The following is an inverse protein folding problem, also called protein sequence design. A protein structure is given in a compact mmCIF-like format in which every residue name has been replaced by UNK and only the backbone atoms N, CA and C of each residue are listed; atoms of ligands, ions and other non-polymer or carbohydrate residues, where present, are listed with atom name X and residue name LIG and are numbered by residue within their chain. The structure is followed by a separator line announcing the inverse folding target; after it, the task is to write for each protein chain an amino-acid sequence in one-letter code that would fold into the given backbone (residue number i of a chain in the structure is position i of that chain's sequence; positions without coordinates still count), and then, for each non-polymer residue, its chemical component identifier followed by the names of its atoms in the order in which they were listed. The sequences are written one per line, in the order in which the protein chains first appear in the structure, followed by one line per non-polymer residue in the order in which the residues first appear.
data_IF_805699547376
#
_entry.id   IF_805699547376
#
_cell.length_a   1.000
_cell.length_b   1.000
_cell.length_c   1.000
_cell.angle_alpha   90.00
_cell.angle_beta   90.00
_cell.angle_gamma   90.00
#
_symmetry.space_group_name_H-M   'P 1'
#
loop_
_entity.id
_entity.type
_entity.pdbx_description
1 polymer ?
#
# COMPACT_ATOMS: atom_id res chain seq x y z
N UNK A 1 -8.96 50.51 -65.32
CA UNK A 1 -8.08 50.14 -63.65
C UNK A 1 -8.78 51.06 -62.81
N UNK A 2 -9.04 50.24 -61.84
CA UNK A 2 -9.63 50.36 -60.75
C UNK A 2 -9.29 48.76 -59.75
N UNK A 3 -8.92 49.27 -58.51
CA UNK A 3 -8.12 48.08 -57.74
C UNK A 3 -9.01 47.55 -56.66
N UNK A 4 -9.28 46.30 -56.92
CA UNK A 4 -10.37 45.67 -55.99
C UNK A 4 -8.75 45.12 -54.87
N UNK A 5 -9.47 45.85 -53.71
CA UNK A 5 -9.14 45.52 -52.37
C UNK A 5 -9.04 44.44 -51.80
N UNK A 6 -8.74 43.12 -51.32
CA UNK A 6 -8.38 41.74 -50.66
C UNK A 6 -7.81 42.06 -49.47
N UNK A 7 -8.74 42.20 -48.45
CA UNK A 7 -7.76 42.07 -47.36
C UNK A 7 -7.32 40.81 -46.67
N UNK A 8 -5.79 39.97 -46.05
CA UNK A 8 -5.53 39.18 -46.16
C UNK A 8 -5.72 39.04 -44.30
N UNK A 9 -6.68 38.79 -43.73
CA UNK A 9 -7.02 38.09 -42.55
C UNK A 9 -5.61 37.09 -41.88
N UNK A 10 -4.87 37.28 -41.22
CA UNK A 10 -3.76 35.97 -40.63
C UNK A 10 -4.94 34.65 -39.92
N UNK A 11 -4.93 33.58 -40.23
CA UNK A 11 -5.59 33.27 -39.32
C UNK A 11 -4.30 32.50 -38.50
N UNK A 12 -4.04 32.36 -37.24
CA UNK A 12 -2.97 31.57 -36.75
C UNK A 12 -3.58 30.83 -36.30
N UNK A 13 -3.40 29.43 -36.37
CA UNK A 13 -3.85 27.81 -36.11
C UNK A 13 -3.21 27.67 -35.04
N UNK A 14 -3.83 27.72 -33.67
CA UNK A 14 -3.85 27.51 -32.46
C UNK A 14 -3.82 25.88 -32.36
N UNK A 15 -2.79 24.72 -32.65
CA UNK A 15 -3.13 23.73 -32.61
C UNK A 15 -3.09 23.29 -30.67
N UNK A 16 -4.37 23.20 -30.46
CA UNK A 16 -4.06 22.86 -28.90
C UNK A 16 -3.80 21.08 -28.09
N UNK A 17 -3.17 21.29 -27.85
CA UNK A 17 -2.19 19.87 -27.59
C UNK A 17 -3.42 19.43 -26.28
N UNK A 18 -4.24 18.82 -26.60
CA UNK A 18 -4.82 18.12 -25.32
C UNK A 18 -3.81 16.80 -24.78
N UNK A 19 -3.46 17.06 -23.58
CA UNK A 19 -2.64 16.27 -23.06
C UNK A 19 -3.70 15.42 -22.28
N UNK A 20 -4.07 13.96 -22.60
CA UNK A 20 -4.80 13.07 -22.13
C UNK A 20 -3.77 12.87 -20.62
N UNK A 21 -4.30 12.78 -19.52
CA UNK A 21 -3.46 12.45 -18.68
C UNK A 21 -3.44 10.79 -18.76
N UNK A 22 -2.12 10.32 -19.28
CA UNK A 22 -1.97 8.56 -19.36
C UNK A 22 -2.20 8.22 -17.76
N UNK A 23 -3.34 7.43 -17.24
CA UNK A 23 -3.67 6.65 -16.55
C UNK A 23 -2.77 5.54 -16.33
N UNK A 24 -1.36 5.38 -15.80
CA UNK A 24 -0.61 4.67 -15.68
C UNK A 24 -1.07 3.59 -14.51
N UNK A 25 -2.14 2.56 -15.63
CA UNK A 25 -2.07 0.95 -14.85
C UNK A 25 -1.12 0.81 -13.46
N UNK A 26 -1.31 1.28 -12.34
CA UNK A 26 -0.33 0.63 -11.39
C UNK A 26 0.14 -0.73 -11.91
N UNK A 27 1.46 -0.93 -11.99
CA UNK A 27 1.82 -2.41 -12.49
C UNK A 27 2.05 -2.96 -10.90
N UNK A 28 1.73 -4.38 -11.09
CA UNK A 28 1.78 -5.02 -9.94
C UNK A 28 2.80 -6.20 -10.53
N UNK A 29 3.02 -6.43 -8.72
CA UNK A 29 3.99 -7.95 -8.64
C UNK A 29 3.06 -8.61 -7.61
N UNK A 30 3.07 -10.18 -8.34
CA UNK A 30 2.39 -11.08 -7.47
C UNK A 30 4.05 -11.48 -6.79
N UNK A 31 3.61 -11.55 -5.15
CA UNK A 31 4.75 -12.70 -4.07
C UNK A 31 3.22 -13.62 -3.80
N UNK A 32 4.62 -14.78 -3.13
CA UNK A 32 3.02 -15.84 -2.48
C UNK A 32 4.35 -16.58 -1.50
N UNK A 33 3.50 -17.40 -1.15
CA UNK A 33 3.96 -18.26 0.07
C UNK A 33 4.72 -20.04 -0.89
N UNK A 34 4.84 -19.97 -1.71
CA UNK A 34 4.63 -21.09 -2.79
C UNK A 34 3.84 -22.63 -2.48
N UNK A 35 2.74 -22.02 -1.76
CA UNK A 35 1.53 -23.44 -2.24
C UNK A 35 1.00 -23.19 -3.51
N UNK A 36 0.38 -24.13 -3.74
CA UNK A 36 -0.27 -23.90 -5.18
C UNK A 36 -2.21 -23.65 -4.72
N UNK A 37 -3.04 -22.58 -5.41
CA UNK A 37 -4.09 -21.98 -5.09
C UNK A 37 -5.00 -23.14 -5.08
N UNK A 38 -5.99 -23.37 -4.12
CA UNK A 38 -6.65 -24.27 -3.85
C UNK A 38 -5.77 -24.87 -2.49
N UNK A 39 -4.88 -24.67 -1.96
CA UNK A 39 -4.10 -25.43 -0.70
C UNK A 39 -4.25 -24.39 0.12
N UNK A 40 -4.91 -25.43 1.91
CA UNK A 40 -4.91 -24.51 2.59
C UNK A 40 -3.61 -24.32 3.18
N UNK A 41 -4.07 -22.49 3.33
CA UNK A 41 -2.87 -22.21 3.53
C UNK A 41 -2.16 -20.91 2.73
N UNK A 42 -2.79 -21.40 1.46
CA UNK A 42 -1.51 -20.44 0.65
C UNK A 42 -2.18 -18.88 0.47
N UNK A 43 -1.37 -18.59 0.39
CA UNK A 43 -1.46 -16.54 0.46
C UNK A 43 -0.41 -16.64 -0.41
N UNK A 44 -1.35 -15.37 -1.44
CA UNK A 44 -0.18 -14.66 -2.37
C UNK A 44 -1.21 -13.40 -2.05
N UNK A 45 -0.10 -12.40 -2.54
CA UNK A 45 -0.30 -10.59 -2.65
C UNK A 45 0.53 -9.88 -3.87
N UNK A 46 -0.72 -8.79 -4.69
CA UNK A 46 -0.46 -8.27 -5.80
C UNK A 46 0.34 -6.73 -5.37
N UNK A 47 1.66 -6.79 -5.25
CA UNK A 47 1.97 -5.62 -5.02
C UNK A 47 2.22 -4.77 -5.48
N UNK A 48 2.19 -3.37 -5.15
CA UNK A 48 2.24 -2.33 -6.15
C UNK A 48 3.39 -1.21 -5.56
N UNK A 49 3.60 0.11 -5.69
CA UNK A 49 4.55 1.22 -5.73
C UNK A 49 4.32 1.26 -3.79
N UNK A 50 4.83 1.42 -3.43
CA UNK A 50 5.25 1.66 -1.71
C UNK A 50 4.63 0.53 -0.72
N UNK A 51 4.35 -0.56 -1.42
CA UNK A 51 3.95 -1.94 -0.85
C UNK A 51 3.12 -2.07 -0.76
N UNK A 52 2.08 -1.26 -1.15
CA UNK A 52 0.28 -1.38 -1.60
C UNK A 52 0.07 -2.33 -1.79
N UNK A 53 -1.28 -2.86 -1.98
CA UNK A 53 -2.18 -3.70 -2.47
C UNK A 53 -3.48 -3.67 -2.50
N UNK A 54 -4.12 -4.45 -3.62
CA UNK A 54 -5.69 -4.04 -3.77
C UNK A 54 -6.26 -5.62 -4.27
N UNK A 55 -5.15 -6.65 -4.00
CA UNK A 55 -5.75 -8.14 -4.48
C UNK A 55 -4.38 -8.56 -3.38
N UNK A 56 -5.29 -9.41 -2.64
CA UNK A 56 -4.36 -10.63 -1.96
C UNK A 56 -5.33 -11.93 -2.03
N UNK A 57 -4.60 -13.16 -2.26
CA UNK A 57 -5.67 -13.93 -2.29
C UNK A 57 -4.84 -15.33 -0.83
N UNK A 58 -6.03 -15.62 0.06
CA UNK A 58 -5.91 -16.79 0.88
C UNK A 58 -6.57 -17.79 0.38
N UNK A 59 -5.78 -19.40 0.54
CA UNK A 59 -6.81 -20.57 0.51
C UNK A 59 -7.26 -20.82 2.00
N UNK A 60 -8.54 -21.12 2.53
CA UNK A 60 -9.20 -21.72 3.84
C UNK A 60 -9.90 -22.62 4.06
N UNK A 61 -10.56 -22.76 4.83
CA UNK A 61 -11.20 -23.93 5.22
C UNK A 61 -12.87 -22.78 5.26
N UNK A 62 -14.02 -23.28 5.27
CA UNK A 62 -14.98 -22.20 5.80
C UNK A 62 -15.72 -23.17 6.92
N UNK A 63 -15.78 -22.51 7.88
CA UNK A 63 -16.49 -22.75 8.93
C UNK A 63 -17.40 -23.67 8.66
N UNK A 64 -18.40 -23.51 8.47
CA UNK A 64 -19.74 -24.00 8.19
C UNK A 64 -19.73 -25.17 7.09
N UNK A 65 -19.55 -25.10 5.96
CA UNK A 65 -19.54 -25.98 5.12
C UNK A 65 -18.17 -27.07 5.24
N UNK A 66 -16.87 -26.57 5.38
CA UNK A 66 -15.82 -26.95 5.28
C UNK A 66 -15.23 -27.49 4.10
N UNK A 67 -15.46 -27.06 2.88
CA UNK A 67 -14.96 -26.57 1.92
C UNK A 67 -13.76 -25.79 1.54
N UNK A 68 -12.53 -26.81 1.11
CA UNK A 68 -11.49 -25.37 0.69
C UNK A 68 -11.83 -24.52 -0.79
N UNK A 69 -11.68 -23.25 -0.26
CA UNK A 69 -11.57 -22.36 -0.97
C UNK A 69 -10.73 -21.00 -1.44
N UNK A 70 -10.43 -20.36 -2.83
CA UNK A 70 -9.11 -19.19 -2.73
C UNK A 70 -10.28 -18.35 -2.98
N UNK A 71 -10.21 -16.76 -2.20
CA UNK A 71 -10.93 -15.63 -2.10
C UNK A 71 -9.92 -14.57 -2.00
N UNK A 72 -10.08 -13.14 -2.60
CA UNK A 72 -9.50 -12.07 -2.44
C UNK A 72 -9.98 -11.64 -1.20
N UNK A 73 -9.10 -11.45 -0.01
CA UNK A 73 -9.71 -10.71 0.75
C UNK A 73 -9.35 -9.17 1.42
N UNK A 74 -8.39 -8.87 0.49
CA UNK A 74 -8.46 -7.49 0.19
C UNK A 74 -8.86 -5.97 -0.62
N UNK A 75 -9.41 -5.43 -0.23
CA UNK A 75 -9.90 -4.03 -0.51
C UNK A 75 -8.87 -2.85 -0.99
N UNK A 76 -8.21 -2.33 0.21
CA UNK A 76 -7.29 -1.33 0.05
C UNK A 76 -6.43 -1.85 1.13
N UNK A 77 -4.75 -1.63 0.79
CA UNK A 77 -3.96 -1.60 1.64
C UNK A 77 -2.87 -0.58 1.34
N UNK A 78 -2.91 0.24 1.63
CA UNK A 78 -1.99 1.80 1.21
C UNK A 78 -1.30 2.31 2.37
N UNK A 79 -0.05 2.79 2.33
CA UNK A 79 0.94 3.44 2.76
C UNK A 79 0.67 5.02 2.31
N UNK A 80 0.74 5.09 3.51
CA UNK A 80 0.52 6.74 3.63
C UNK A 80 1.50 7.71 4.20
N UNK A 81 1.80 9.00 3.77
CA UNK A 81 2.80 9.84 4.85
C UNK A 81 2.58 11.34 5.07
N UNK A 82 2.37 12.30 5.97
CA UNK A 82 2.25 13.31 6.34
C UNK A 82 3.34 14.33 7.06
N UNK A 83 3.83 14.83 6.45
CA UNK A 83 4.57 16.18 6.77
C UNK A 83 5.25 17.06 7.83
N UNK A 84 3.67 16.91 7.99
CA UNK A 84 3.31 17.71 9.45
C UNK A 84 2.42 18.78 9.30
N UNK A 85 1.72 19.42 8.05
CA UNK A 85 0.69 20.26 7.99
C UNK A 85 -0.66 19.25 8.08
N UNK A 86 -1.68 19.21 9.14
CA UNK A 86 -2.70 18.64 9.27
C UNK A 86 -3.87 18.15 8.35
N UNK A 87 -3.96 16.96 7.95
CA UNK A 87 -4.88 16.86 6.99
C UNK A 87 -4.43 16.67 5.40
N UNK A 88 -2.93 16.98 5.42
CA UNK A 88 -2.01 16.77 4.25
C UNK A 88 -1.38 15.65 3.63
N UNK A 89 -1.53 14.43 4.57
CA UNK A 89 -1.17 13.00 4.22
C UNK A 89 -1.76 12.74 2.88
N UNK A 90 -0.84 11.96 2.05
CA UNK A 90 -0.73 11.81 0.88
C UNK A 90 -0.30 10.06 0.80
N UNK A 91 -0.37 10.08 -0.38
CA UNK A 91 -0.03 8.17 -0.62
C UNK A 91 0.82 8.48 -1.18
N UNK A 92 1.58 7.34 -0.82
CA UNK A 92 3.05 6.95 -1.23
C UNK A 92 2.80 6.53 -2.66
N UNK A 93 3.71 7.26 -3.45
CA UNK A 93 4.10 7.01 -4.72
C UNK A 93 5.20 6.58 -5.14
N UNK A 94 5.68 6.32 -6.57
CA UNK A 94 6.92 5.81 -7.09
C UNK A 94 7.29 5.08 -8.13
N UNK A 95 8.07 4.21 -7.80
CA UNK A 95 8.58 3.05 -8.66
C UNK A 95 7.76 1.69 -8.68
N UNK A 96 7.52 1.12 -10.01
CA UNK A 96 6.61 -0.32 -10.38
C UNK A 96 7.54 -1.33 -9.01
N UNK A 97 7.16 -1.88 -8.34
CA UNK A 97 8.15 -2.97 -7.03
C UNK A 97 9.25 -3.99 -9.00
N UNK A 98 10.25 -4.39 -8.09
CA UNK A 98 11.20 -5.02 -8.64
C UNK A 98 10.92 -6.34 -7.90
N UNK A 99 11.39 -7.57 -8.71
CA UNK A 99 11.33 -8.26 -8.01
C UNK A 99 12.63 -8.81 -7.53
N UNK A 100 13.35 -8.76 -6.00
CA UNK A 100 15.05 -9.85 -6.12
C UNK A 100 15.71 -10.68 -6.70
N UNK A 101 16.31 -10.53 -7.32
CA UNK A 101 16.98 -11.45 -8.55
C UNK A 101 17.61 -12.88 -7.52
N UNK A 102 17.20 -13.20 -6.23
CA UNK A 102 17.76 -14.39 -5.42
C UNK A 102 16.70 -14.80 -4.79
N UNK A 103 15.57 -14.30 -4.90
CA UNK A 103 13.90 -14.56 -4.13
C UNK A 103 12.63 -13.96 -4.94
N UNK A 104 11.97 -14.72 -5.57
CA UNK A 104 11.07 -14.03 -6.70
C UNK A 104 9.92 -13.76 -5.62
N UNK A 105 9.61 -14.47 -4.05
CA UNK A 105 8.34 -13.65 -3.45
C UNK A 105 8.99 -12.47 -2.43
N UNK A 106 10.32 -11.68 -2.81
CA UNK A 106 10.57 -10.59 -2.98
C UNK A 106 10.85 -9.63 -3.88
N UNK A 107 9.77 -8.36 -3.29
CA UNK A 107 10.21 -7.29 -4.13
C UNK A 107 10.52 -5.77 -3.98
N UNK A 108 10.86 -5.20 -4.36
CA UNK A 108 10.98 -3.52 -3.83
C UNK A 108 10.63 -2.28 -4.38
N UNK A 109 9.89 -1.53 -4.08
CA UNK A 109 9.55 -0.27 -4.82
C UNK A 109 10.34 0.93 -4.05
N UNK A 110 10.54 1.93 -4.86
CA UNK A 110 11.20 3.35 -4.40
C UNK A 110 11.14 4.03 -4.73
N UNK A 111 11.17 5.98 -4.35
CA UNK A 111 10.72 7.02 -4.91
C UNK A 111 10.91 7.76 -3.71
N UNK A 112 10.66 8.89 -4.48
CA UNK A 112 11.28 10.57 -3.78
C UNK A 112 9.68 11.14 -3.63
N UNK A 113 9.83 12.11 -2.38
CA UNK A 113 9.28 13.06 -2.03
C UNK A 113 9.76 14.24 -1.24
N UNK A 114 9.18 15.48 -1.26
CA UNK A 114 9.64 16.68 -0.38
C UNK A 114 9.00 17.11 1.14
N UNK A 115 10.14 16.49 1.61
CA UNK A 115 9.46 16.77 3.31
C UNK A 115 9.66 17.89 3.77
N UNK A 116 9.55 18.34 5.62
CA UNK A 116 8.98 19.12 6.07
C UNK A 116 9.87 20.44 5.87
N UNK A 117 10.85 20.16 5.73
CA UNK A 117 12.04 21.06 5.35
C UNK A 117 12.22 21.48 4.45
N UNK A 118 11.75 21.26 3.82
CA UNK A 118 12.05 21.24 1.90
C UNK A 118 13.41 20.43 1.48
N UNK A 119 13.60 19.41 2.02
CA UNK A 119 14.77 18.49 1.76
C UNK A 119 14.21 17.51 1.31
N UNK A 120 14.65 16.78 -0.09
CA UNK A 120 14.49 15.40 -0.70
C UNK A 120 14.22 14.37 0.33
N UNK A 121 13.20 13.77 0.09
CA UNK A 121 13.57 12.24 1.20
C UNK A 121 13.23 11.33 0.29
N UNK A 122 14.28 10.24 0.05
CA UNK A 122 13.75 9.16 -1.05
C UNK A 122 13.34 7.92 0.16
N UNK A 123 12.71 7.47 -0.40
CA UNK A 123 12.19 6.10 0.37
C UNK A 123 12.70 4.44 -0.52
N UNK A 124 12.48 3.80 0.46
CA UNK A 124 12.33 2.65 -0.22
C UNK A 124 11.25 1.55 0.93
N UNK A 125 10.62 0.64 -0.24
CA UNK A 125 9.71 -0.06 0.62
C UNK A 125 10.13 -1.73 0.05
N UNK A 126 10.60 -2.75 0.96
CA UNK A 126 10.84 -4.24 0.79
C UNK A 126 9.77 -4.81 0.92
N UNK A 127 9.27 -5.88 0.37
CA UNK A 127 8.06 -6.60 0.56
C UNK A 127 8.23 -7.85 0.11
N UNK A 128 7.84 -8.80 0.92
CA UNK A 128 8.44 -10.45 1.27
C UNK A 128 6.92 -11.55 1.82
N UNK A 129 7.27 -12.57 1.65
CA UNK A 129 6.45 -13.57 2.13
C UNK A 129 7.72 -14.90 2.01
N UNK A 130 7.74 -15.34 3.11
CA UNK A 130 8.79 -16.40 3.22
C UNK A 130 7.85 -17.48 2.86
N UNK A 131 8.59 -18.56 2.02
CA UNK A 131 8.01 -19.81 1.58
C UNK A 131 7.27 -20.39 3.20
N UNK A 132 6.17 -20.86 2.59
CA UNK A 132 4.96 -21.55 3.99
C UNK A 132 4.65 -20.73 4.59
N UNK A 133 5.20 -19.44 4.47
CA UNK A 133 4.69 -18.21 5.44
C UNK A 133 3.11 -17.76 5.61
N UNK A 134 3.12 -17.43 6.33
CA UNK A 134 1.47 -16.65 6.45
C UNK A 134 1.45 -15.09 6.98
N UNK A 135 2.32 -13.94 6.16
CA UNK A 135 2.84 -13.15 6.77
C UNK A 135 3.69 -12.72 5.65
N UNK A 136 2.78 -11.26 4.79
CA UNK A 136 3.55 -10.19 4.03
C UNK A 136 4.20 -9.60 5.32
N UNK A 137 5.98 -9.24 5.08
CA UNK A 137 6.49 -8.45 5.41
C UNK A 137 6.69 -6.80 5.04
N UNK A 138 6.36 -5.51 5.22
CA UNK A 138 7.41 -4.58 4.32
C UNK A 138 8.62 -4.24 5.92
N UNK A 139 9.43 -3.48 4.93
CA UNK A 139 10.54 -3.04 5.76
C UNK A 139 10.47 -1.92 4.70
N UNK A 140 10.23 -0.68 5.35
CA UNK A 140 9.80 1.22 5.27
C UNK A 140 11.93 2.03 5.60
N UNK A 141 11.99 2.44 4.52
CA UNK A 141 13.36 3.30 4.97
C UNK A 141 12.95 4.46 4.27
N UNK A 142 13.23 5.65 5.47
CA UNK A 142 13.34 6.91 4.93
C UNK A 142 14.41 7.42 4.57
N UNK A 143 15.26 7.97 3.96
CA UNK A 143 16.58 8.96 3.97
C UNK A 143 16.06 10.17 3.47
N UNK A 144 16.68 11.04 4.08
CA UNK A 144 17.39 12.12 3.24
C UNK A 144 18.32 12.49 2.12
N UNK A 145 18.12 12.60 0.95
CA UNK A 145 19.23 12.88 -0.26
C UNK A 145 20.90 12.81 0.14
N UNK A 146 20.49 14.16 1.33
CA UNK A 146 21.63 15.08 1.36
C UNK A 146 22.61 14.28 2.87
N UNK A 147 21.34 13.32 3.64
CA UNK A 147 22.44 13.05 4.67
C UNK A 147 21.78 14.27 5.76
N UNK A 148 20.56 15.12 5.60
CA UNK A 148 20.29 16.06 6.57
C UNK A 148 19.30 15.39 7.86
N UNK A 149 18.91 16.07 8.43
CA UNK A 149 17.74 15.48 9.20
C UNK A 149 16.21 15.43 8.60
N UNK A 150 15.34 14.45 8.68
CA UNK A 150 14.43 14.08 7.68
C UNK A 150 13.17 15.21 8.18
N UNK A 151 13.00 16.12 9.31
CA UNK A 151 12.09 16.72 9.62
C UNK A 151 10.39 15.92 10.38
N UNK A 152 9.61 16.53 10.78
CA UNK A 152 9.00 15.87 11.15
C UNK A 152 7.90 14.94 9.81
N UNK A 153 7.28 13.80 10.16
CA UNK A 153 7.12 13.13 9.30
C UNK A 153 6.11 11.87 10.14
N UNK A 154 5.33 11.30 9.56
CA UNK A 154 3.86 10.45 10.15
C UNK A 154 3.78 9.32 8.97
N UNK A 155 4.46 8.19 9.07
CA UNK A 155 4.02 6.86 8.22
C UNK A 155 2.10 6.26 8.62
N UNK A 156 1.50 5.91 7.76
CA UNK A 156 0.33 5.19 8.37
C UNK A 156 0.28 4.50 7.19
N UNK A 157 -0.10 2.74 7.72
CA UNK A 157 -0.34 1.86 7.16
C UNK A 157 -1.82 1.84 7.01
N UNK A 158 -2.61 1.77 6.34
CA UNK A 158 -3.85 1.83 5.82
C UNK A 158 -4.39 0.10 5.39
N UNK A 159 -5.41 -0.05 6.15
CA UNK A 159 -5.77 -1.72 5.69
C UNK A 159 -7.55 -1.79 5.54
N UNK A 160 -8.02 -2.13 4.96
CA UNK A 160 -9.45 -2.19 4.48
C UNK A 160 -9.51 -3.80 3.88
N UNK A 161 -10.22 -4.44 4.46
CA UNK A 161 -10.14 -6.53 4.19
C UNK A 161 -11.87 -6.03 2.91
N UNK A 162 -11.88 -7.19 2.70
CA UNK A 162 -12.91 -7.75 2.14
C UNK A 162 -13.35 -9.10 2.44
N UNK A 163 -13.43 -9.80 3.35
CA UNK A 163 -13.94 -11.03 3.92
C UNK A 163 -14.89 -11.73 3.76
N UNK A 164 -15.42 -12.34 2.54
CA UNK A 164 -16.36 -13.09 2.47
C UNK A 164 -17.61 -11.71 1.75
N UNK A 165 -17.64 -10.81 2.50
CA UNK A 165 -18.36 -9.48 2.12
C UNK A 165 -17.31 -8.44 2.99
N UNK A 166 -17.36 -7.05 2.18
CA UNK A 166 -17.55 -5.52 3.28
C UNK A 166 -18.77 -5.12 4.10
N UNK A 167 -19.57 -6.19 4.09
CA UNK A 167 -20.56 -5.67 5.09
C UNK A 167 -20.70 -6.35 6.57
N UNK A 168 -20.08 -7.64 6.82
CA UNK A 168 -20.55 -8.56 8.29
C UNK A 168 -19.00 -8.52 8.84
N UNK A 169 -17.86 -8.14 8.43
CA UNK A 169 -16.84 -8.29 8.69
C UNK A 169 -16.68 -7.63 10.62
N UNK A 170 -16.21 -8.95 11.37
CA UNK A 170 -15.63 -8.14 12.82
C UNK A 170 -14.29 -7.99 13.20
N UNK A 171 -13.85 -6.57 13.61
CA UNK A 171 -12.72 -6.23 13.91
C UNK A 171 -12.38 -6.62 15.66
N UNK A 172 -11.43 -7.38 16.12
CA UNK A 172 -10.95 -7.30 17.27
C UNK A 172 -9.47 -7.19 17.20
N UNK A 173 -8.82 -6.79 18.70
CA UNK A 173 -7.40 -6.82 18.53
C UNK A 173 -6.77 -8.04 19.16
N UNK A 174 -5.72 -8.61 19.28
CA UNK A 174 -4.99 -9.76 20.13
C UNK A 174 -4.01 -8.87 20.13
N UNK A 175 -3.13 -9.80 21.83
CA UNK A 175 -1.82 -9.04 22.00
C UNK A 175 -1.88 -8.10 22.59
N UNK A 176 -0.92 -7.45 22.92
CA UNK A 176 -0.54 -6.01 23.59
C UNK A 176 0.35 -4.65 22.97
N UNK A 177 0.83 -4.03 22.89
CA UNK A 177 2.06 -2.80 23.02
C UNK A 177 2.89 -3.21 23.41
N UNK A 178 2.81 -3.59 25.11
CA UNK A 178 3.75 -4.12 25.61
C UNK A 178 4.48 -5.14 25.75
N UNK A 179 3.51 -6.41 25.01
CA UNK A 179 3.69 -7.45 24.86
C UNK A 179 4.35 -7.59 23.40
N UNK A 180 4.88 -6.57 22.62
CA UNK A 180 4.90 -6.62 21.37
C UNK A 180 4.49 -7.13 20.35
N UNK A 181 3.17 -7.29 20.26
CA UNK A 181 2.23 -8.87 19.60
C UNK A 181 0.95 -8.06 19.27
N UNK A 182 1.06 -7.03 19.26
CA UNK A 182 -0.43 -5.86 19.07
C UNK A 182 -0.81 -6.51 17.62
N UNK A 183 -2.06 -7.05 17.05
CA UNK A 183 -2.66 -7.50 16.00
C UNK A 183 -3.85 -6.67 16.13
N UNK A 184 -3.67 -6.52 14.76
CA UNK A 184 -5.49 -5.95 14.72
C UNK A 184 -5.81 -6.42 13.40
N UNK A 185 -7.31 -7.68 13.97
CA UNK A 185 -7.77 -8.45 13.32
C UNK A 185 -9.14 -7.87 12.36
N UNK A 186 -9.12 -8.76 11.13
CA UNK A 186 -10.78 -8.77 10.91
C UNK A 186 -11.29 -10.13 10.25
N UNK A 187 -12.10 -10.33 10.68
CA UNK A 187 -12.97 -11.56 9.47
C UNK A 187 -14.46 -11.53 10.12
N UNK A 188 -14.54 -12.37 8.72
CA UNK A 188 -16.77 -12.81 8.46
C UNK A 188 -16.96 -13.38 9.86
N UNK A 189 -17.89 -12.95 9.79
CA UNK A 189 -18.35 -12.94 11.53
C UNK A 189 -19.24 -14.48 11.58
N UNK A 190 -19.46 -15.58 10.44
CA UNK A 190 -19.57 -16.65 10.30
C UNK A 190 -18.78 -17.83 10.09
N UNK A 191 -17.15 -16.76 10.00
CA UNK A 191 -16.08 -17.75 9.54
C UNK A 191 -14.87 -17.91 10.58
N UNK A 192 -13.99 -19.01 10.13
CA UNK A 192 -12.90 -18.74 10.75
C UNK A 192 -11.65 -18.28 10.55
N UNK A 193 -11.28 -17.61 9.50
CA UNK A 193 -10.37 -17.27 8.85
C UNK A 193 -10.03 -15.26 8.45
N UNK A 194 -9.47 -15.05 8.56
CA UNK A 194 -9.31 -13.14 8.15
C UNK A 194 -7.84 -12.94 7.76
N UNK A 195 -7.40 -11.52 7.98
CA UNK A 195 -6.83 -10.86 7.76
C UNK A 195 -6.57 -10.10 9.37
N UNK A 196 -4.98 -10.02 9.14
CA UNK A 196 -4.67 -8.76 10.08
C UNK A 196 -3.57 -8.20 9.96
N UNK A 197 -3.26 -7.05 10.29
CA UNK A 197 -2.29 -6.22 10.48
C UNK A 197 -2.21 -6.38 12.06
N UNK A 198 -0.18 -5.80 11.60
CA UNK A 198 0.73 -5.93 12.88
C UNK A 198 1.84 -4.77 12.18
N UNK A 199 2.50 -4.44 13.34
CA UNK A 199 3.70 -3.84 13.06
C UNK A 199 4.95 -4.06 14.04
N UNK A 200 6.05 -2.97 13.69
CA UNK A 200 7.23 -3.08 15.07
C UNK A 200 6.68 -1.87 15.67
N UNK A 201 7.22 -2.26 17.46
CA UNK A 201 6.35 -1.22 18.28
C UNK A 201 7.63 -0.54 19.26
N UNK A 202 8.71 -1.01 19.07
CA UNK A 202 9.25 -0.19 19.46
C UNK A 202 11.18 -0.71 18.88
N UNK A 203 12.57 -0.04 19.03
CA UNK A 203 13.51 -0.36 18.72
C UNK A 203 14.74 -1.13 18.63
N UNK A 204 13.74 -2.57 19.44
CA UNK A 204 14.09 -4.00 19.73
C UNK A 204 13.39 -4.91 19.08
N UNK A 205 12.57 -4.68 18.32
CA UNK A 205 10.97 -4.85 17.37
C UNK A 205 12.27 -4.39 15.48
N UNK A 206 12.35 -3.06 15.75
CA UNK A 206 12.95 -2.76 14.34
C UNK A 206 12.77 -1.32 13.94
N UNK A 207 12.09 -0.74 15.18
CA UNK A 207 11.81 0.73 15.30
C UNK A 207 13.26 1.46 14.74
N UNK A 208 13.68 2.32 13.84
CA UNK A 208 14.87 3.05 13.66
C UNK A 208 14.55 4.69 13.95
N UNK A 209 14.70 5.54 14.66
CA UNK A 209 14.51 6.79 14.67
C UNK A 209 13.15 7.22 14.54
N UNK A 210 12.70 5.92 14.97
CA UNK A 210 11.05 6.27 14.68
C UNK A 210 10.35 5.77 15.78
N UNK A 211 9.07 6.07 16.29
CA UNK A 211 7.94 5.48 17.22
C UNK A 211 6.69 5.30 17.08
N UNK A 212 6.10 4.02 17.76
CA UNK A 212 5.11 4.00 17.19
C UNK A 212 4.23 4.81 18.06
N UNK A 213 3.08 5.59 17.06
CA UNK A 213 2.21 6.58 17.60
C UNK A 213 0.79 6.22 18.20
N UNK A 214 0.55 4.78 17.55
CA UNK A 214 -0.94 4.63 17.82
C UNK A 214 -1.34 3.25 16.74
N UNK A 215 -2.69 3.08 17.07
CA UNK A 215 -3.78 2.98 15.99
C UNK A 215 -5.01 3.56 16.51
N UNK A 216 -5.69 3.13 14.62
CA UNK A 216 -7.27 3.42 14.91
C UNK A 216 -8.15 2.76 14.28
N UNK A 217 -9.56 2.43 14.05
CA UNK A 217 -10.08 1.78 13.05
C UNK A 217 -11.38 2.49 12.99
N UNK A 218 -12.31 2.91 12.03
CA UNK A 218 -13.35 3.65 11.65
C UNK A 218 -13.60 3.28 10.65
N UNK A 219 -14.99 2.95 10.24
CA UNK A 219 -16.10 2.53 9.23
C UNK A 219 -15.75 3.28 8.12
N UNK A 220 -15.41 4.66 8.37
CA UNK A 220 -14.99 5.43 6.98
C UNK A 220 -13.56 6.72 7.55
N UNK A 221 -12.82 5.53 6.50
CA UNK A 221 -11.33 6.06 6.85
C UNK A 221 -11.29 7.45 6.36
N UNK A 222 -11.40 8.78 6.76
CA UNK A 222 -10.91 10.42 6.38
C UNK A 222 -9.44 10.11 5.25
N UNK A 223 -8.56 9.27 5.62
CA UNK A 223 -7.09 9.23 4.58
C UNK A 223 -7.77 8.63 3.38
N UNK A 224 -9.00 8.14 3.25
CA UNK A 224 -8.63 7.89 1.34
C UNK A 224 -9.26 9.04 0.91
N UNK A 225 -8.99 9.63 -0.46
CA UNK A 225 -9.12 10.46 -1.33
C UNK A 225 -10.57 10.01 -1.91
#
# INVERSE_FOLDING_TARGET
MSKLKYALFGGVIFALLIIFPFSTSAQTVTIDNDLSPGTLGYWSVMVMDGGQSRTAFITARRAFTGDIFTENVLFDYFSYVDIGPQGQAFLLSGTIPTIDVTDPDKVSSSGQFIGANGNTINWTVASAIPNNGKIMTNRIVFRTANGGPLGPLRFYQYLDEDVESVGDDVFFTKGSLIGRNLELFTMDNKEVYGVSQSGVFDIFSGLENTTFAGWAADAFDSMRP
#
